data_IF_658952359268
#
_entry.id   IF_658952359268
#
_cell.length_a   1.000
_cell.length_b   1.000
_cell.length_c   1.000
_cell.angle_alpha   90.00
_cell.angle_beta   90.00
_cell.angle_gamma   90.00
#
_symmetry.space_group_name_H-M   'P 1'
#
loop_
_entity.id
_entity.type
_entity.pdbx_description
1 polymer ?
#
# COMPACT_ATOMS: atom_id res chain seq x y z
N UNK A 1 -4.88 -48.56 -20.17
CA UNK A 1 -5.67 -47.77 -19.24
C UNK A 1 -4.36 -46.41 -18.38
N UNK A 2 -3.16 -46.89 -18.35
CA UNK A 2 -2.26 -46.04 -17.44
C UNK A 2 -1.64 -45.07 -18.26
N UNK A 3 -1.81 -44.82 -19.58
CA UNK A 3 -1.20 -44.23 -20.17
C UNK A 3 -1.77 -42.67 -20.88
N UNK A 4 -3.06 -42.69 -20.96
CA UNK A 4 -3.86 -42.02 -21.38
C UNK A 4 -3.92 -40.82 -20.28
N UNK A 5 -3.86 -41.02 -19.05
CA UNK A 5 -4.07 -39.99 -17.50
C UNK A 5 -2.62 -38.86 -17.94
N UNK A 6 -1.78 -39.78 -18.14
CA UNK A 6 -0.43 -38.83 -18.25
C UNK A 6 -0.19 -37.63 -19.37
N UNK A 7 -0.96 -37.85 -20.56
CA UNK A 7 -0.96 -37.10 -21.45
C UNK A 7 -1.85 -35.63 -21.54
N UNK A 8 -3.05 -35.61 -20.56
CA UNK A 8 -3.88 -34.78 -20.19
C UNK A 8 -2.96 -33.58 -18.91
N UNK A 9 -2.26 -34.34 -18.17
CA UNK A 9 -1.29 -33.43 -17.52
C UNK A 9 -0.30 -32.34 -18.23
N UNK A 10 0.09 -32.38 -19.83
CA UNK A 10 0.76 -31.29 -19.74
C UNK A 10 0.52 -31.01 -21.32
N UNK A 11 -1.06 -30.61 -20.82
CA UNK A 11 -1.28 -29.28 -22.14
C UNK A 11 -0.65 -28.08 -21.87
N UNK A 12 0.24 -27.43 -22.67
CA UNK A 12 0.61 -26.10 -22.34
C UNK A 12 -1.19 -25.44 -22.34
N UNK A 13 -0.95 -24.95 -21.26
CA UNK A 13 -2.31 -23.66 -20.89
C UNK A 13 -2.15 -22.90 -21.86
N UNK A 14 -3.41 -22.26 -22.37
CA UNK A 14 -3.57 -21.32 -23.83
C UNK A 14 -3.01 -20.46 -23.06
N UNK A 15 -1.68 -19.88 -24.00
CA UNK A 15 -1.17 -18.65 -23.34
C UNK A 15 -2.48 -17.48 -23.66
N UNK A 16 -2.87 -16.64 -22.75
CA UNK A 16 -3.83 -15.99 -22.62
C UNK A 16 -2.55 -14.58 -23.11
N UNK A 17 -3.25 -14.04 -23.53
CA UNK A 17 -2.33 -13.11 -24.42
C UNK A 17 -2.22 -12.00 -23.42
N UNK A 18 -0.91 -11.92 -23.28
CA UNK A 18 -0.56 -10.04 -22.78
C UNK A 18 -0.03 -9.48 -24.01
N UNK A 19 -0.02 -7.92 -23.45
CA UNK A 19 0.35 -7.26 -24.49
C UNK A 19 1.28 -7.73 -25.71
N UNK A 20 1.76 -7.12 -26.74
CA UNK A 20 2.25 -7.68 -27.53
C UNK A 20 3.34 -7.93 -27.24
N UNK A 21 4.08 -8.98 -26.74
CA UNK A 21 5.63 -9.66 -26.90
C UNK A 21 5.93 -10.02 -25.59
N UNK A 22 4.93 -9.97 -24.41
CA UNK A 22 4.82 -10.40 -22.85
C UNK A 22 3.96 -11.15 -22.62
N UNK A 23 4.32 -12.00 -21.74
CA UNK A 23 3.14 -13.24 -20.79
C UNK A 23 2.18 -11.63 -20.36
N UNK A 24 1.09 -12.70 -19.91
CA UNK A 24 0.38 -11.41 -19.63
C UNK A 24 0.56 -11.57 -17.75
N UNK A 25 0.16 -10.29 -17.67
CA UNK A 25 1.14 -9.69 -16.41
C UNK A 25 2.47 -9.52 -16.24
N UNK A 26 3.10 -9.66 -17.26
CA UNK A 26 4.39 -9.78 -17.25
C UNK A 26 5.43 -10.61 -17.21
N UNK A 27 5.21 -11.22 -15.88
CA UNK A 27 6.15 -12.36 -15.26
C UNK A 27 6.12 -13.65 -16.14
N UNK A 28 7.08 -14.22 -16.19
CA UNK A 28 7.23 -15.42 -16.53
C UNK A 28 6.28 -16.69 -15.65
N UNK A 29 5.31 -17.75 -16.49
CA UNK A 29 4.77 -18.84 -15.56
C UNK A 29 5.55 -19.36 -13.75
N UNK A 30 6.85 -19.73 -14.45
CA UNK A 30 8.23 -20.32 -13.32
C UNK A 30 8.22 -19.06 -12.42
N UNK A 31 8.29 -18.16 -12.52
CA UNK A 31 8.39 -16.50 -11.37
C UNK A 31 6.73 -16.76 -10.65
N UNK A 32 6.13 -16.44 -11.24
CA UNK A 32 4.73 -16.89 -10.80
C UNK A 32 4.59 -17.57 -9.52
N UNK A 33 4.59 -19.24 -10.39
CA UNK A 33 4.82 -20.59 -9.71
C UNK A 33 5.69 -20.39 -8.22
N UNK A 34 6.83 -19.74 -8.02
CA UNK A 34 7.80 -19.60 -7.18
C UNK A 34 7.37 -18.44 -6.00
N UNK A 35 6.60 -17.31 -6.73
CA UNK A 35 5.83 -16.57 -5.82
C UNK A 35 4.73 -17.25 -5.37
N UNK A 36 3.65 -17.68 -5.95
CA UNK A 36 2.41 -18.17 -5.50
C UNK A 36 2.86 -19.39 -4.39
N UNK A 37 3.98 -20.21 -4.12
CA UNK A 37 4.26 -21.10 -3.05
C UNK A 37 4.62 -20.30 -2.10
N UNK A 38 5.76 -19.46 -2.28
CA UNK A 38 5.89 -18.04 -1.04
C UNK A 38 4.73 -17.53 -0.32
N UNK A 39 3.43 -17.46 -1.29
CA UNK A 39 2.45 -16.04 -0.95
C UNK A 39 1.94 -17.28 -0.01
N UNK A 40 1.31 -18.90 -1.13
CA UNK A 40 1.03 -19.88 0.26
C UNK A 40 1.26 -20.40 1.80
N UNK A 41 3.01 -20.20 1.91
CA UNK A 41 3.51 -20.01 3.10
C UNK A 41 3.43 -19.00 4.17
N UNK A 42 3.60 -17.57 3.13
CA UNK A 42 3.25 -16.45 3.81
C UNK A 42 1.98 -16.71 4.56
N UNK A 43 0.55 -16.67 3.91
CA UNK A 43 -0.54 -17.18 4.58
C UNK A 43 -0.62 -18.45 5.76
N UNK A 44 0.27 -19.53 5.95
CA UNK A 44 0.41 -20.74 6.74
C UNK A 44 0.84 -20.38 7.96
N UNK A 45 1.85 -18.81 7.62
CA UNK A 45 2.45 -18.58 8.93
C UNK A 45 2.52 -17.22 8.67
N UNK A 46 1.57 -16.22 9.33
CA UNK A 46 1.23 -14.85 9.67
C UNK A 46 1.93 -14.31 9.87
N UNK A 47 2.74 -13.02 9.77
CA UNK A 47 3.54 -12.22 9.85
C UNK A 47 5.01 -12.58 9.77
N UNK A 48 5.38 -13.94 9.23
CA UNK A 48 6.67 -14.32 9.02
C UNK A 48 7.19 -13.89 7.24
N UNK A 49 8.26 -13.77 7.51
CA UNK A 49 8.82 -13.26 6.57
C UNK A 49 9.79 -14.01 5.67
N UNK A 50 8.91 -14.42 4.44
CA UNK A 50 8.88 -15.62 3.45
C UNK A 50 10.02 -15.06 2.36
N UNK A 51 11.38 -15.90 2.66
CA UNK A 51 12.05 -15.65 1.36
C UNK A 51 11.55 -15.50 -0.08
N UNK A 52 12.19 -15.30 -0.84
CA UNK A 52 11.74 -15.36 -2.54
C UNK A 52 12.34 -15.37 -3.26
N UNK A 53 12.73 -15.75 -4.54
CA UNK A 53 13.81 -15.32 -5.79
C UNK A 53 12.77 -14.37 -6.46
N UNK A 54 12.81 -13.41 -5.84
CA UNK A 54 12.44 -12.15 -6.58
C UNK A 54 13.18 -11.45 -7.90
N UNK A 55 12.78 -11.21 -8.48
CA UNK A 55 13.02 -10.39 -10.17
C UNK A 55 12.78 -8.98 -10.65
N UNK A 56 14.10 -8.86 -11.66
CA UNK A 56 13.76 -7.36 -11.63
C UNK A 56 12.45 -6.74 -12.12
N UNK A 57 12.17 -5.64 -12.07
CA UNK A 57 10.78 -5.23 -12.69
C UNK A 57 11.45 -4.22 -13.45
N UNK A 58 10.18 -3.70 -14.80
CA UNK A 58 10.36 -2.51 -15.50
C UNK A 58 10.62 -1.08 -14.24
N UNK A 59 10.86 -0.87 -13.21
CA UNK A 59 10.98 0.43 -12.28
C UNK A 59 12.35 0.27 -11.53
N UNK A 60 12.55 1.01 -10.91
CA UNK A 60 13.40 1.01 -9.94
C UNK A 60 13.40 0.37 -8.78
N UNK A 61 14.35 -0.01 -8.05
CA UNK A 61 14.55 -0.21 -6.79
C UNK A 61 13.74 0.57 -6.08
N UNK A 62 12.90 0.36 -4.81
CA UNK A 62 12.25 1.37 -4.03
C UNK A 62 10.74 1.44 -4.54
N UNK A 63 10.44 1.44 -5.81
CA UNK A 63 9.55 1.39 -6.36
C UNK A 63 8.40 0.67 -6.29
N UNK A 64 8.09 -0.13 -5.26
CA UNK A 64 6.91 -1.13 -5.17
C UNK A 64 7.31 -2.13 -6.14
N UNK A 65 8.70 -2.72 -6.47
CA UNK A 65 8.58 -4.10 -7.40
C UNK A 65 7.92 -4.93 -6.67
N UNK A 66 8.21 -5.51 -5.37
CA UNK A 66 7.73 -6.13 -4.49
C UNK A 66 6.26 -6.71 -4.73
N UNK A 67 5.06 -5.45 -4.10
CA UNK A 67 3.58 -5.29 -4.43
C UNK A 67 3.68 -5.53 -6.07
N UNK A 68 3.93 -5.03 -6.83
CA UNK A 68 4.07 -5.74 -8.23
C UNK A 68 4.34 -6.73 -8.95
N UNK A 69 5.36 -7.96 -8.18
CA UNK A 69 5.42 -9.12 -8.55
C UNK A 69 4.41 -10.12 -8.04
N UNK A 70 3.69 -9.11 -6.42
CA UNK A 70 2.49 -10.23 -5.87
C UNK A 70 1.15 -10.05 -7.05
N UNK A 71 1.54 -8.66 -7.30
CA UNK A 71 -0.34 -8.59 -8.17
C UNK A 71 0.19 -9.02 -9.01
N UNK A 72 1.00 -9.48 -10.32
CA UNK A 72 1.70 -10.07 -11.47
C UNK A 72 1.30 -11.37 -10.78
N UNK A 73 1.10 -11.93 -10.06
CA UNK A 73 1.23 -13.66 -9.38
C UNK A 73 -0.98 -13.83 -9.49
N UNK A 74 -1.26 -12.94 -8.29
CA UNK A 74 -2.39 -13.09 -7.88
C UNK A 74 -3.56 -12.31 -9.12
N UNK A 75 -3.28 -11.63 -10.13
CA UNK A 75 -3.83 -10.84 -11.10
C UNK A 75 -4.26 -11.77 -12.04
N UNK A 76 -5.91 -11.58 -12.14
CA UNK A 76 -6.36 -12.77 -13.42
C UNK A 76 -7.30 -11.93 -14.54
N UNK A 77 -7.33 -12.49 -15.57
CA UNK A 77 -8.61 -11.54 -16.61
C UNK A 77 -9.80 -10.88 -15.90
N UNK A 78 -10.20 -11.60 -14.91
CA UNK A 78 -11.50 -11.11 -14.87
C UNK A 78 -11.63 -9.98 -13.10
N UNK A 79 -10.17 -9.84 -12.80
CA UNK A 79 -10.32 -8.67 -11.87
C UNK A 79 -10.52 -7.54 -12.55
N UNK A 80 -10.39 -6.57 -11.20
CA UNK A 80 -10.52 -4.97 -11.36
C UNK A 80 -9.44 -4.70 -10.53
N UNK A 81 -8.44 -4.24 -11.11
CA UNK A 81 -7.35 -3.29 -9.96
C UNK A 81 -7.35 -1.95 -9.37
N UNK A 82 -7.44 -1.45 -8.47
CA UNK A 82 -7.23 -0.24 -8.06
C UNK A 82 -5.62 0.00 -7.68
N UNK A 83 -5.05 0.73 -7.91
CA UNK A 83 -3.79 0.87 -7.47
C UNK A 83 -3.31 2.87 -6.82
N UNK A 84 -2.79 2.82 -5.61
CA UNK A 84 -2.88 3.79 -4.14
C UNK A 84 -1.44 4.06 -4.42
N UNK A 85 -1.23 5.12 -3.94
CA UNK A 85 0.16 5.75 -3.47
C UNK A 85 0.04 6.82 -2.75
N UNK A 86 0.38 7.33 -1.20
CA UNK A 86 -0.14 8.01 -0.05
C UNK A 86 -2.00 7.63 0.05
N UNK A 87 -2.58 6.97 -0.37
CA UNK A 87 -3.68 6.95 -0.40
C UNK A 87 -4.77 7.58 -1.87
N UNK A 88 -4.15 7.95 -2.77
CA UNK A 88 -4.52 8.85 -4.06
C UNK A 88 -4.01 7.75 -5.12
N UNK A 89 -5.14 7.97 -6.30
CA UNK A 89 -4.65 7.17 -7.44
C UNK A 89 -4.28 7.69 -8.69
N UNK A 90 -3.88 9.08 -7.84
CA UNK A 90 -3.49 10.02 -9.51
C UNK A 90 -2.44 10.20 -9.25
N UNK A 91 -1.51 9.84 -8.04
CA UNK A 91 -0.08 10.33 -8.04
C UNK A 91 1.17 9.81 -8.73
N UNK A 92 2.09 9.69 -9.39
CA UNK A 92 3.10 9.76 -10.69
C UNK A 92 3.21 7.90 -10.16
N UNK A 93 3.67 7.72 -9.19
CA UNK A 93 3.70 6.07 -9.22
C UNK A 93 2.68 5.18 -9.39
N UNK A 94 1.35 5.15 -8.27
CA UNK A 94 -0.40 4.56 -8.81
C UNK A 94 -0.26 4.55 -10.41
N UNK A 95 -0.45 5.88 -11.11
CA UNK A 95 -0.57 5.89 -12.62
C UNK A 95 0.38 4.71 -13.43
N UNK A 96 1.95 5.07 -12.94
CA UNK A 96 2.71 4.73 -13.88
C UNK A 96 2.26 2.52 -13.53
N UNK A 97 1.61 2.34 -12.26
CA UNK A 97 1.90 1.00 -11.66
C UNK A 97 0.53 -0.06 -12.53
N UNK A 98 -0.51 1.18 -12.24
CA UNK A 98 -2.06 0.61 -13.09
C UNK A 98 -1.61 0.96 -14.65
N UNK A 99 -0.88 2.07 -15.10
CA UNK A 99 -1.03 1.94 -16.77
C UNK A 99 -0.05 0.60 -17.21
N UNK A 100 0.52 0.37 -16.06
CA UNK A 100 1.18 -1.06 -16.44
C UNK A 100 1.27 -2.39 -16.59
N UNK A 101 -0.22 -2.36 -15.53
CA UNK A 101 -0.83 -3.73 -15.22
C UNK A 101 -2.36 -3.85 -16.83
N UNK A 102 -2.85 -2.67 -16.69
CA UNK A 102 -3.94 -2.23 -17.92
C UNK A 102 -3.09 -2.44 -19.16
N UNK A 103 -2.01 -2.26 -19.61
CA UNK A 103 -1.44 -2.89 -20.93
C UNK A 103 -0.84 -4.17 -20.66
N UNK A 104 -0.42 -4.49 -20.13
CA UNK A 104 0.26 -6.14 -19.73
C UNK A 104 -0.38 -7.06 -19.32
N UNK A 105 -1.85 -6.92 -18.83
CA UNK A 105 -3.02 -7.78 -18.15
C UNK A 105 -4.27 -7.41 -18.72
N UNK A 106 -4.40 -6.33 -19.53
CA UNK A 106 -5.61 -5.83 -19.80
C UNK A 106 -7.05 -6.02 -19.29
N UNK A 107 -6.31 -5.57 -18.18
CA UNK A 107 -7.33 -5.93 -16.75
C UNK A 107 -8.07 -4.43 -16.50
N UNK A 108 -9.66 -4.54 -16.64
CA UNK A 108 -10.56 -3.38 -15.39
C UNK A 108 -9.52 -3.05 -14.72
N UNK A 109 -9.59 -1.66 -14.59
CA UNK A 109 -9.29 -0.29 -13.68
C UNK A 109 -9.73 0.25 -12.73
N UNK A 110 -10.14 0.79 -11.97
CA UNK A 110 -11.08 1.42 -10.94
C UNK A 110 -10.23 2.39 -9.96
N UNK A 111 -11.14 3.50 -9.81
CA UNK A 111 -10.71 4.29 -8.67
C UNK A 111 -11.78 4.33 -7.27
N UNK A 112 -12.83 3.24 -7.27
CA UNK A 112 -13.77 2.70 -6.69
C UNK A 112 -12.98 1.68 -5.71
N UNK A 113 -12.72 1.74 -4.19
CA UNK A 113 -12.38 0.66 -3.19
C UNK A 113 -13.48 -0.25 -3.48
N UNK A 114 -15.01 0.01 -3.54
CA UNK A 114 -16.05 -0.81 -3.95
C UNK A 114 -15.83 -2.30 -4.54
N UNK A 115 -15.51 -1.18 -5.81
CA UNK A 115 -15.18 -2.06 -7.41
C UNK A 115 -14.27 -3.12 -7.20
N UNK A 116 -13.00 -2.87 -6.73
CA UNK A 116 -11.97 -3.29 -6.48
C UNK A 116 -12.03 -4.75 -6.25
N UNK A 117 -11.55 -5.63 -6.59
CA UNK A 117 -10.96 -7.27 -6.23
C UNK A 117 -9.47 -7.61 -5.80
N UNK A 118 -8.71 -6.76 -6.19
CA UNK A 118 -7.19 -6.25 -6.06
C UNK A 118 -6.95 -4.96 -5.91
N UNK A 119 -5.93 -4.57 -4.71
CA UNK A 119 -6.35 -2.92 -4.25
C UNK A 119 -4.33 -3.29 -4.09
N UNK A 120 -3.50 -2.56 -4.97
CA UNK A 120 -2.02 -2.32 -4.77
C UNK A 120 -1.93 -0.67 -4.01
N UNK A 121 -1.51 -1.38 -2.90
CA UNK A 121 -1.37 0.16 -2.53
C UNK A 121 0.09 0.25 -1.77
N UNK A 122 0.62 1.53 -1.03
CA UNK A 122 1.71 2.27 -0.89
C UNK A 122 1.09 3.15 0.42
N UNK A 123 1.86 3.18 1.23
CA UNK A 123 1.52 4.00 2.73
C UNK A 123 0.10 4.21 3.21
N UNK A 124 -0.72 3.43 2.57
CA UNK A 124 -2.43 3.98 2.76
C UNK A 124 -2.91 2.36 3.22
N UNK A 125 -4.14 2.51 4.50
CA UNK A 125 -5.30 1.52 4.09
C UNK A 125 -6.36 2.34 3.66
N UNK A 126 -7.12 1.57 2.64
CA UNK A 126 -8.32 2.83 2.62
C UNK A 126 -9.65 3.04 3.76
N UNK A 127 -10.20 4.19 3.51
CA UNK A 127 -11.04 4.30 5.08
C UNK A 127 -12.21 3.38 4.57
N UNK A 128 -12.25 2.86 3.56
CA UNK A 128 -13.34 2.19 3.44
C UNK A 128 -13.22 0.58 3.93
N UNK A 129 -14.04 0.10 4.92
CA UNK A 129 -13.96 -1.35 5.17
C UNK A 129 -13.82 -2.18 3.97
N UNK A 130 -12.73 -3.15 4.07
CA UNK A 130 -12.10 -3.98 2.72
C UNK A 130 -13.57 -5.18 3.07
N UNK A 131 -14.19 -5.90 2.08
CA UNK A 131 -14.87 -7.00 2.18
C UNK A 131 -13.80 -8.18 1.66
N UNK A 132 -14.41 -9.39 2.23
CA UNK A 132 -13.70 -10.74 2.56
C UNK A 132 -13.44 -11.42 0.85
N UNK A 133 -13.81 -10.95 -0.43
CA UNK A 133 -13.59 -11.37 -1.51
C UNK A 133 -12.10 -10.26 -2.66
N UNK A 134 -11.76 -9.38 -1.37
CA UNK A 134 -10.43 -7.90 -1.86
C UNK A 134 -9.23 -9.30 -1.28
N UNK A 135 -8.32 -8.35 -2.02
CA UNK A 135 -6.79 -8.72 -1.63
C UNK A 135 -6.20 -7.18 -1.70
N UNK A 136 -5.73 -7.43 -0.67
CA UNK A 136 -4.59 -5.63 -0.28
C UNK A 136 -3.36 -5.84 -0.38
N UNK A 137 -2.88 -5.33 -1.34
CA UNK A 137 -1.29 -6.06 -1.77
C UNK A 137 -0.63 -4.55 -1.27
N UNK A 138 0.40 -4.84 -0.18
CA UNK A 138 1.20 -3.33 0.42
C UNK A 138 2.55 -3.63 -0.45
N UNK A 139 2.84 -2.38 -0.48
CA UNK A 139 5.02 -2.30 -1.29
C UNK A 139 5.26 -2.14 0.28
N UNK A 140 6.33 -2.79 0.09
CA UNK A 140 7.47 -3.13 1.91
C UNK A 140 8.93 -2.84 1.06
N UNK A 141 9.18 -1.37 1.81
CA UNK A 141 10.73 -1.16 1.36
C UNK A 141 11.99 -1.94 2.43
N UNK A 142 11.33 -2.06 3.31
CA UNK A 142 12.19 -2.76 4.75
C UNK A 142 10.84 -3.85 5.53
N UNK A 143 11.09 -4.88 5.25
CA UNK A 143 10.29 -5.88 5.76
C UNK A 143 10.14 -6.12 7.12
N UNK A 144 11.65 -6.25 7.50
CA UNK A 144 12.36 -6.51 8.85
C UNK A 144 11.60 -5.68 10.01
N UNK A 145 10.71 -5.76 10.94
CA UNK A 145 10.54 -4.59 12.37
C UNK A 145 11.88 -4.44 13.15
N UNK A 146 12.58 -4.89 13.25
CA UNK A 146 13.89 -4.97 13.69
C UNK A 146 15.13 -4.19 13.42
N UNK A 147 14.87 -4.01 11.91
CA UNK A 147 16.08 -3.49 11.09
C UNK A 147 17.05 -2.54 11.59
N UNK A 148 16.20 -1.58 12.49
CA UNK A 148 16.88 -0.08 12.88
C UNK A 148 17.43 -0.50 14.11
N UNK A 149 17.09 -1.74 15.06
CA UNK A 149 17.34 -2.05 16.10
C UNK A 149 18.83 -2.86 15.79
N UNK A 150 18.40 -4.42 15.13
CA UNK A 150 19.42 -4.85 14.60
C UNK A 150 19.78 -5.21 12.64
N UNK A 151 21.11 -4.06 12.45
CA UNK A 151 20.96 -4.51 11.12
C UNK A 151 20.81 -5.22 10.32
N UNK A 152 21.75 -6.90 11.01
CA UNK A 152 22.12 -7.88 10.45
C UNK A 152 21.03 -8.95 10.24
N UNK A 153 20.58 -9.14 9.57
CA UNK A 153 19.42 -10.44 8.89
C UNK A 153 19.73 -11.59 9.36
N UNK A 154 21.09 -12.23 9.56
CA UNK A 154 21.44 -13.50 10.31
C UNK A 154 21.04 -13.24 11.91
N UNK A 155 21.30 -12.28 12.35
CA UNK A 155 20.60 -11.83 13.77
C UNK A 155 18.76 -12.07 14.15
N UNK A 156 18.40 -10.82 13.31
CA UNK A 156 16.91 -10.80 12.95
C UNK A 156 16.09 -11.91 13.23
N UNK A 157 17.04 -12.75 11.93
CA UNK A 157 16.29 -14.38 11.41
C UNK A 157 16.27 -15.17 13.51
N UNK A 158 17.02 -15.45 13.86
CA UNK A 158 17.08 -15.56 15.28
C UNK A 158 16.43 -15.03 16.02
N UNK A 159 16.26 -13.83 16.01
CA UNK A 159 15.20 -13.16 17.21
C UNK A 159 14.01 -13.93 16.87
N UNK A 160 13.64 -13.93 15.45
CA UNK A 160 12.25 -13.88 14.90
C UNK A 160 12.08 -15.56 15.29
N UNK A 161 13.15 -16.75 15.34
CA UNK A 161 13.16 -17.63 15.59
C UNK A 161 12.74 -18.18 17.10
N UNK A 162 13.12 -17.75 17.97
CA UNK A 162 13.07 -17.70 19.03
C UNK A 162 12.08 -17.33 20.13
N UNK A 163 11.60 -15.61 19.18
CA UNK A 163 10.83 -14.84 19.92
C UNK A 163 11.07 -13.76 20.65
N UNK A 164 12.43 -13.56 20.67
CA UNK A 164 13.17 -12.40 21.59
C UNK A 164 12.97 -11.22 20.96
N UNK A 165 11.79 -10.72 21.16
CA UNK A 165 11.50 -9.05 20.25
C UNK A 165 11.34 -8.28 21.56
N UNK A 166 11.97 -8.62 22.92
CA UNK A 166 12.20 -7.66 24.13
C UNK A 166 12.81 -6.39 23.76
N UNK A 167 13.70 -6.23 22.55
CA UNK A 167 14.71 -5.15 22.30
C UNK A 167 13.86 -4.38 21.94
N UNK A 168 12.83 -4.63 21.06
CA UNK A 168 11.21 -3.42 20.47
C UNK A 168 10.79 -2.85 21.40
N UNK A 169 10.34 -4.06 22.57
CA UNK A 169 10.08 -3.22 24.03
C UNK A 169 11.01 -1.57 24.35
N UNK A 170 12.26 -2.19 24.77
CA UNK A 170 13.07 -1.59 25.28
C UNK A 170 13.01 -0.14 24.22
N UNK A 171 13.24 0.15 22.70
CA UNK A 171 13.03 1.15 21.93
C UNK A 171 11.98 1.60 21.96
N UNK A 172 10.76 1.11 22.26
CA UNK A 172 9.78 1.81 22.36
C UNK A 172 9.57 2.48 23.91
N UNK A 173 10.14 2.09 24.91
CA UNK A 173 10.16 2.68 25.93
C UNK A 173 11.37 3.77 26.14
N UNK A 174 12.40 3.49 25.36
CA UNK A 174 13.37 4.64 25.12
C UNK A 174 12.42 5.76 24.98
N UNK A 175 12.03 5.90 23.58
CA UNK A 175 10.59 7.27 23.41
C UNK A 175 9.97 7.81 24.03
N UNK A 176 9.43 7.01 24.97
CA UNK A 176 8.76 7.29 25.97
C UNK A 176 9.43 7.93 26.86
N UNK A 177 10.89 7.65 27.53
CA UNK A 177 11.76 8.68 29.07
C UNK A 177 12.24 9.88 27.98
N UNK A 178 12.14 9.71 26.89
CA UNK A 178 12.57 10.64 26.32
C UNK A 178 11.93 11.66 25.43
N UNK A 179 10.91 11.35 25.48
CA UNK A 179 9.74 12.52 24.47
C UNK A 179 8.90 12.51 25.38
N UNK A 180 7.86 11.49 26.31
CA UNK A 180 6.78 11.31 27.04
C UNK A 180 5.95 10.64 26.01
N UNK A 181 6.17 10.07 25.00
CA UNK A 181 5.32 9.71 23.76
C UNK A 181 6.18 8.69 22.83
N UNK A 182 5.90 7.45 22.20
CA UNK A 182 6.86 6.66 21.12
C UNK A 182 6.25 7.65 20.12
N UNK A 183 7.65 7.93 20.05
CA UNK A 183 7.78 8.78 18.36
C UNK A 183 7.78 7.87 17.20
N UNK A 184 7.76 6.51 17.42
CA UNK A 184 7.11 5.84 16.16
C UNK A 184 5.93 6.09 15.12
N UNK A 185 5.53 6.93 14.26
CA UNK A 185 4.52 7.69 13.65
C UNK A 185 3.94 6.70 12.68
N UNK A 186 4.70 6.49 11.91
CA UNK A 186 4.73 5.31 10.78
C UNK A 186 5.38 3.72 10.81
N UNK A 187 4.55 2.73 9.81
CA UNK A 187 5.64 1.49 9.66
C UNK A 187 5.63 1.46 11.74
N UNK A 188 4.83 1.19 11.88
CA UNK A 188 4.29 1.13 13.52
C UNK A 188 4.16 -0.59 13.93
N UNK A 189 5.45 -1.13 14.55
CA UNK A 189 4.83 -2.66 14.88
C UNK A 189 3.74 -3.79 15.44
N UNK A 190 3.45 -4.68 14.70
CA UNK A 190 2.18 -5.00 15.17
C UNK A 190 3.10 -6.44 15.41
N UNK A 191 1.91 -7.03 16.90
CA UNK A 191 1.95 -8.21 16.95
C UNK A 191 0.94 -9.62 16.19
N UNK A 192 1.32 -10.39 15.07
CA UNK A 192 0.41 -11.01 14.39
C UNK A 192 0.18 -12.17 14.86
N UNK A 193 -0.91 -12.41 14.96
CA UNK A 193 -1.59 -13.98 15.53
C UNK A 193 -0.63 -14.45 16.76
N UNK A 194 -0.61 -13.39 17.85
CA UNK A 194 -0.61 -13.36 19.36
C UNK A 194 1.50 -14.37 18.73
N UNK A 195 1.82 -14.35 17.92
CA UNK A 195 3.18 -14.98 17.28
C UNK A 195 4.29 -13.51 17.10
N UNK A 196 3.94 -13.91 15.86
CA UNK A 196 5.16 -13.23 14.74
C UNK A 196 4.91 -11.23 15.19
N UNK A 197 5.97 -10.93 15.70
CA UNK A 197 6.04 -9.11 15.29
C UNK A 197 6.41 -9.13 13.63
N UNK A 198 5.33 -8.13 13.28
CA UNK A 198 5.79 -8.01 11.63
C UNK A 198 5.63 -6.16 11.22
N UNK A 199 6.24 -6.09 10.43
CA UNK A 199 6.16 -4.29 9.73
C UNK A 199 5.25 -4.11 8.79
N UNK A 200 4.50 -3.62 9.45
CA UNK A 200 3.02 -3.10 8.42
C UNK A 200 2.99 -2.61 7.17
N UNK A 201 4.43 -2.43 6.64
CA UNK A 201 4.60 -1.52 5.87
C UNK A 201 4.64 0.20 6.06
N UNK A 202 5.60 0.94 5.25
CA UNK A 202 5.16 2.61 5.95
C UNK A 202 3.60 3.03 5.97
N UNK A 203 2.98 1.86 6.74
CA UNK A 203 1.06 3.04 6.79
C UNK A 203 1.58 3.82 7.89
N UNK A 204 0.49 4.78 8.24
CA UNK A 204 0.77 5.65 9.53
C UNK A 204 0.11 4.84 10.73
N UNK A 205 0.49 5.17 11.41
CA UNK A 205 0.23 3.98 12.76
C UNK A 205 -1.23 4.34 12.99
N UNK A 206 -2.00 5.64 12.56
CA UNK A 206 -3.35 5.40 12.16
C UNK A 206 -4.70 4.40 11.26
N UNK A 207 -3.36 3.58 10.81
CA UNK A 207 -4.16 2.35 9.77
C UNK A 207 -3.82 1.36 9.80
N UNK A 208 -3.25 1.13 11.55
CA UNK A 208 -2.71 0.05 12.33
C UNK A 208 -3.85 -0.84 12.82
N UNK A 209 -5.26 -0.28 13.57
CA UNK A 209 -6.27 -0.78 13.64
C UNK A 209 -6.98 -1.42 12.58
N UNK A 210 -6.71 -0.80 11.52
CA UNK A 210 -7.74 -1.13 10.34
C UNK A 210 -7.24 -2.84 10.19
N UNK A 211 -6.03 -3.31 9.96
CA UNK A 211 -5.38 -4.63 9.98
C UNK A 211 -6.09 -5.83 10.90
N UNK A 212 -6.44 -5.38 12.01
CA UNK A 212 -7.31 -6.38 12.89
C UNK A 212 -8.35 -6.61 12.76
N UNK A 213 -8.60 -7.88 12.46
CA UNK A 213 -9.71 -8.77 11.61
C UNK A 213 -10.70 -8.62 10.86
N UNK A 214 -9.52 -7.73 9.79
CA UNK A 214 -9.55 -7.26 8.12
C UNK A 214 -10.50 -8.61 7.68
N UNK A 215 -11.17 -8.27 6.98
CA UNK A 215 -11.92 -9.80 6.08
C UNK A 215 -11.55 -9.87 4.86
N UNK A 216 -10.79 -8.87 4.15
CA UNK A 216 -9.97 -9.35 3.11
C UNK A 216 -8.43 -9.79 3.31
N UNK A 217 -7.98 -10.42 1.99
CA UNK A 217 -6.56 -11.01 2.32
C UNK A 217 -5.36 -9.95 2.27
N UNK A 218 -4.63 -9.86 3.16
CA UNK A 218 -3.02 -8.91 2.91
C UNK A 218 -2.07 -9.50 3.15
N UNK A 219 -1.81 -8.76 1.63
CA UNK A 219 -0.06 -9.41 1.24
C UNK A 219 1.09 -8.41 1.09
N UNK A 220 2.37 -8.48 1.80
CA UNK A 220 3.25 -7.66 1.61
C UNK A 220 4.43 -8.32 0.82
N UNK A 221 4.55 -7.30 0.51
CA UNK A 221 6.21 -7.59 -0.91
C UNK A 221 7.17 -6.43 -0.68
N UNK A 222 8.02 -7.05 -0.27
CA UNK A 222 9.53 -6.46 -0.51
C UNK A 222 10.46 -7.15 -1.36
N UNK A 223 10.40 -6.14 -2.66
CA UNK A 223 10.96 -6.62 -3.96
C UNK A 223 12.66 -6.97 -3.42
N UNK A 224 12.75 -5.42 -3.27
CA UNK A 224 14.38 -5.63 -3.24
C UNK A 224 14.79 -6.19 -2.01
N UNK A 225 14.15 -6.48 -0.83
CA UNK A 225 15.19 -7.46 0.23
C UNK A 225 14.24 -8.98 0.36
N UNK A 226 13.28 -9.13 -0.66
CA UNK A 226 13.38 -10.56 -1.61
C UNK A 226 12.34 -11.19 0.05
N UNK A 227 11.65 -10.36 0.74
CA UNK A 227 11.09 -10.67 1.55
C UNK A 227 9.28 -11.17 0.80
N UNK A 228 8.53 -12.21 1.40
CA UNK A 228 7.16 -12.09 1.33
C UNK A 228 5.92 -12.57 2.40
N UNK A 229 5.15 -11.63 2.94
CA UNK A 229 4.46 -11.95 4.55
C UNK A 229 3.15 -11.39 4.09
N UNK A 230 1.92 -12.16 4.74
CA UNK A 230 0.82 -11.98 4.70
C UNK A 230 0.40 -11.90 6.27
N UNK A 231 -1.43 -11.25 6.09
CA UNK A 231 -1.92 -11.51 6.71
C UNK A 231 -3.65 -12.16 6.35
N UNK A 232 -3.58 -13.39 7.10
CA UNK A 232 -4.99 -13.64 6.43
C UNK A 232 -6.36 -12.71 7.24
N UNK A 233 -7.28 -13.43 6.28
CA UNK A 233 -8.68 -12.72 6.63
C UNK A 233 -9.01 -12.92 8.25
N UNK A 234 -9.33 -12.25 8.96
CA UNK A 234 -9.56 -12.29 10.44
C UNK A 234 -8.90 -13.08 11.43
N UNK A 235 -7.57 -12.26 10.68
CA UNK A 235 -6.24 -12.64 11.56
C UNK A 235 -6.45 -11.37 12.91
N UNK A 236 -5.69 -11.54 13.83
CA UNK A 236 -5.48 -10.96 15.19
C UNK A 236 -4.60 -10.00 14.88
N UNK A 237 -4.19 -8.68 14.64
CA UNK A 237 -3.25 -8.01 14.79
C UNK A 237 -3.60 -6.90 15.44
N UNK A 238 -2.36 -6.67 16.25
CA UNK A 238 -2.43 -5.38 17.85
C UNK A 238 -0.64 -5.06 17.68
N UNK A 239 -1.08 -3.31 17.08
CA UNK A 239 0.16 -2.83 17.76
C UNK A 239 0.48 -2.84 19.12
N UNK A 240 2.16 -2.86 19.20
CA UNK A 240 2.68 -2.80 20.50
C UNK A 240 2.53 -1.52 21.18
N UNK A 241 2.27 -1.67 22.73
CA UNK A 241 2.12 -0.75 23.12
C UNK A 241 2.41 -1.21 24.85
N UNK A 242 1.93 -0.73 26.29
CA UNK A 242 2.57 -1.05 27.15
C UNK A 242 1.05 -0.38 28.18
N UNK A 243 0.93 -1.12 28.94
CA UNK A 243 -0.44 -0.90 30.24
C UNK A 243 -0.67 0.64 30.03
N UNK A 244 0.26 1.49 30.80
CA UNK A 244 0.86 2.84 31.00
C UNK A 244 0.76 3.45 30.31
N UNK A 245 1.11 3.19 28.47
CA UNK A 245 1.40 3.93 27.49
C UNK A 245 0.40 3.31 26.75
N UNK A 246 -0.95 3.12 26.13
CA UNK A 246 -1.83 2.47 25.32
C UNK A 246 -1.43 3.22 23.54
N UNK A 247 -1.79 2.45 22.75
CA UNK A 247 -1.54 2.62 21.29
C UNK A 247 -2.51 3.66 21.35
N UNK A 248 -2.11 4.79 20.37
CA UNK A 248 -2.70 5.75 20.23
C UNK A 248 -2.45 6.35 18.72
N UNK A 249 -3.47 6.83 17.85
CA UNK A 249 -3.25 7.06 16.46
C UNK A 249 -3.33 8.54 16.80
N UNK A 250 -2.80 8.41 15.32
CA UNK A 250 -2.91 10.62 14.92
C UNK A 250 -4.71 10.62 14.98
N UNK A 251 -4.78 12.47 15.48
CA UNK A 251 -5.93 12.81 15.26
C UNK A 251 -5.47 14.64 14.73
N UNK A 252 -6.16 15.36 14.46
CA UNK A 252 -6.47 16.84 13.89
C UNK A 252 -7.53 17.33 14.83
N UNK A 253 -6.80 18.69 15.09
CA UNK A 253 -8.10 19.51 15.29
C UNK A 253 -9.23 19.73 14.00
N UNK A 254 -8.36 19.74 13.19
CA UNK A 254 -9.20 20.34 11.68
C UNK A 254 -10.11 18.58 11.32
N UNK A 255 -10.99 19.58 10.36
CA UNK A 255 -11.54 18.10 9.17
C UNK A 255 -11.00 18.33 8.01
N UNK A 256 -11.48 17.51 7.21
CA UNK A 256 -10.96 17.24 5.79
C UNK A 256 -11.96 18.56 5.48
N UNK A 257 -11.07 19.91 4.18
CA UNK A 257 -11.81 21.08 3.63
C UNK A 257 -12.27 21.25 2.70
N UNK A 258 -12.65 19.57 1.96
CA UNK A 258 -13.48 19.12 0.96
C UNK A 258 -14.93 18.55 1.93
N UNK A 259 -14.84 17.09 1.98
CA UNK A 259 -15.61 16.51 2.20
C UNK A 259 -16.26 16.67 4.08
N UNK A 260 -15.28 17.67 4.73
CA UNK A 260 -15.77 17.78 5.77
C UNK A 260 -15.44 16.32 6.71
N UNK A 261 -14.92 15.63 6.58
CA UNK A 261 -13.96 13.61 7.29
C UNK A 261 -13.30 14.78 8.78
N UNK A 262 -13.89 13.94 9.50
CA UNK A 262 -13.03 14.26 11.06
C UNK A 262 -12.33 12.73 11.62
N UNK A 263 -12.61 12.19 10.67
CA UNK A 263 -12.08 10.38 11.09
C UNK A 263 -11.65 9.77 9.69
N UNK A 264 -10.84 10.42 8.95
CA UNK A 264 -10.54 10.29 8.43
C UNK A 264 -8.81 10.34 8.33
N UNK A 265 -7.81 10.04 7.53
CA UNK A 265 -5.72 10.31 7.37
C UNK A 265 -6.38 12.23 6.90
N UNK A 266 -5.45 13.11 7.45
CA UNK A 266 -5.68 13.94 6.85
C UNK A 266 -4.08 14.13 6.14
N UNK A 267 -4.09 14.45 4.64
CA UNK A 267 -2.53 15.11 4.41
C UNK A 267 -2.26 16.65 4.17
N UNK A 268 -1.20 17.40 5.35
CA UNK A 268 -1.28 18.96 5.33
C UNK A 268 -0.99 19.48 3.51
N UNK A 269 -1.64 20.31 3.13
CA UNK A 269 -1.24 21.17 1.98
C UNK A 269 -1.10 22.61 2.34
N UNK A 270 -0.11 23.10 1.97
CA UNK A 270 1.03 24.33 2.10
C UNK A 270 0.03 25.10 1.13
N UNK A 271 -0.47 26.34 1.16
CA UNK A 271 -1.71 27.10 0.37
C UNK A 271 -0.88 28.01 -0.41
N UNK A 272 0.45 28.48 0.67
CA UNK A 272 0.97 29.84 0.31
C UNK A 272 2.27 29.85 1.01
N UNK A 273 3.36 30.88 0.62
CA UNK A 273 4.34 30.96 1.40
C UNK A 273 4.34 31.67 2.72
N UNK A 274 3.02 32.20 2.58
CA UNK A 274 2.33 33.13 4.32
C UNK A 274 2.22 32.06 5.37
N UNK A 275 2.43 30.56 4.83
CA UNK A 275 2.21 29.96 5.91
C UNK A 275 0.85 29.15 6.03
N UNK A 276 -0.17 29.21 5.36
CA UNK A 276 -1.64 28.98 5.75
C UNK A 276 -1.57 27.70 4.89
N UNK A 277 -2.34 27.09 5.42
CA UNK A 277 -2.41 25.04 5.08
C UNK A 277 -3.92 24.92 5.10
N UNK A 278 -4.12 24.11 4.27
CA UNK A 278 -5.49 23.34 4.47
C UNK A 278 -5.05 21.67 4.55
N UNK A 279 -5.75 20.99 5.21
CA UNK A 279 -6.04 19.59 5.59
C UNK A 279 -7.18 18.98 4.88
N UNK A 280 -6.57 17.82 3.81
CA UNK A 280 -8.08 17.25 2.84
C UNK A 280 -7.83 15.69 3.37
N UNK A 281 -8.50 14.92 3.47
CA UNK A 281 -8.34 12.99 2.88
C UNK A 281 -7.18 12.93 2.34
N UNK A 282 -6.40 12.42 2.50
CA UNK A 282 -4.81 11.12 1.88
C UNK A 282 -6.15 10.17 1.14
N UNK A 283 -6.88 9.68 1.26
CA UNK A 283 -7.88 8.66 0.47
C UNK A 283 -8.88 9.85 -0.09
N UNK A 284 -8.42 9.61 -1.66
CA UNK A 284 -9.31 10.67 -2.58
C UNK A 284 -10.50 9.91 -2.94
N UNK A 285 -10.57 8.70 -2.66
CA UNK A 285 -11.80 8.12 -3.16
C UNK A 285 -12.89 7.99 -2.04
N UNK A 286 -12.32 7.88 -1.18
CA UNK A 286 -13.38 7.85 0.32
C UNK A 286 -14.04 9.55 0.53
N UNK A 287 -12.73 10.47 0.06
CA UNK A 287 -13.21 12.05 0.03
C UNK A 287 -14.27 12.40 -0.99
N UNK A 288 -14.12 11.58 -2.55
CA UNK A 288 -15.10 11.71 -3.37
C UNK A 288 -16.68 11.01 -3.24
N UNK A 289 -16.21 9.76 -2.60
CA UNK A 289 -17.86 8.94 -2.10
C UNK A 289 -18.46 10.13 -1.06
N UNK A 290 -17.86 10.87 -0.33
CA UNK A 290 -18.78 11.76 0.77
C UNK A 290 -19.19 12.99 0.40
N UNK A 291 -18.42 13.43 -0.72
CA UNK A 291 -18.97 14.69 -1.45
C UNK A 291 -20.06 14.12 -2.03
N UNK A 292 -20.31 13.01 -2.98
CA UNK A 292 -21.12 12.72 -3.61
C UNK A 292 -22.58 12.25 -2.61
N UNK A 293 -22.33 11.98 -1.78
CA UNK A 293 -23.33 11.85 -1.07
C UNK A 293 -23.99 12.99 -0.24
N UNK A 294 -23.24 13.99 -0.36
CA UNK A 294 -23.76 15.71 0.23
C UNK A 294 -23.16 16.03 1.38
N UNK A 295 -21.83 15.18 1.32
CA UNK A 295 -21.34 15.81 2.72
C UNK A 295 -19.86 16.60 2.03
N UNK A 296 -20.18 17.95 2.24
CA UNK A 296 -18.94 19.46 2.17
C UNK A 296 -18.72 20.01 3.11
N UNK A 297 -17.38 20.15 3.55
CA UNK A 297 -17.45 21.70 4.36
C UNK A 297 -17.68 22.59 4.36
N UNK A 298 -18.52 22.65 5.66
CA UNK A 298 -19.26 24.24 5.58
C UNK A 298 -17.96 25.32 5.45
N UNK A 299 -18.46 26.10 4.42
CA UNK A 299 -17.46 27.23 4.35
C UNK A 299 -16.90 27.55 4.94
N UNK A 300 -15.87 28.27 6.31
CA UNK A 300 -15.76 29.07 6.89
C UNK A 300 -15.18 30.36 5.72
N UNK A 301 -15.84 31.25 6.07
CA UNK A 301 -16.03 32.79 5.48
C UNK A 301 -14.98 32.97 4.97
N UNK A 302 -14.17 32.67 3.70
CA UNK A 302 -13.36 33.24 3.34
C UNK A 302 -12.60 32.15 1.40
N UNK A 303 -13.61 31.62 1.38
CA UNK A 303 -13.47 30.77 -0.47
C UNK A 303 -14.42 31.89 -1.94
N UNK A 304 -13.92 33.04 -1.47
CA UNK A 304 -14.63 33.72 -3.10
C UNK A 304 -13.19 33.28 -3.95
N UNK A 305 -12.66 32.51 -4.60
CA UNK A 305 -11.78 32.25 -5.29
C UNK A 305 -11.99 31.35 -6.32
N UNK A 306 -12.47 29.99 -6.15
CA UNK A 306 -12.08 28.74 -6.82
C UNK A 306 -13.51 28.18 -8.18
N UNK A 307 -13.75 29.38 -8.83
CA UNK A 307 -14.44 28.98 -9.98
C UNK A 307 -13.60 27.74 -10.62
N UNK A 308 -14.35 27.15 -11.82
CA UNK A 308 -13.40 25.98 -13.04
C UNK A 308 -12.67 27.17 -13.84
N UNK A 309 -13.34 28.83 -14.03
CA UNK A 309 -12.42 29.51 -14.76
C UNK A 309 -11.52 30.05 -14.25
N UNK A 310 -10.66 29.78 -13.04
CA UNK A 310 -9.67 29.62 -12.44
C UNK A 310 -9.20 29.10 -12.86
N UNK A 311 -9.07 27.64 -12.97
CA UNK A 311 -8.12 26.36 -13.61
C UNK A 311 -7.74 26.37 -14.98
N UNK A 312 -8.70 27.36 -16.27
CA UNK A 312 -8.10 27.70 -17.59
C UNK A 312 -7.43 28.65 -17.88
N UNK A 313 -6.80 29.92 -16.53
CA UNK A 313 -6.30 30.74 -16.66
C UNK A 313 -4.26 30.35 -16.66
N UNK A 314 -4.49 29.28 -14.96
CA UNK A 314 -3.47 28.56 -14.90
C UNK A 314 -2.94 27.47 -15.91
N UNK A 315 -3.61 26.82 -17.07
CA UNK A 315 -3.21 25.87 -18.16
C UNK A 315 -3.03 26.72 -19.19
N UNK A 316 -3.15 27.77 -19.28
CA UNK A 316 -2.64 28.87 -20.31
C UNK A 316 -1.58 29.26 -20.13
N UNK A 317 -1.19 29.57 -19.04
CA UNK A 317 0.24 30.19 -18.54
C UNK A 317 1.19 29.14 -18.06
N UNK A 318 0.77 27.85 -17.74
CA UNK A 318 1.75 27.04 -17.68
C UNK A 318 2.06 26.21 -18.86
N UNK A 319 0.73 26.41 -20.26
CA UNK A 319 1.44 25.98 -21.65
C UNK A 319 2.29 27.03 -22.42
N UNK A 320 2.35 28.46 -21.79
CA UNK A 320 3.49 29.78 -22.00
C UNK A 320 4.55 29.42 -21.82
N UNK A 321 4.93 28.35 -20.68
CA UNK A 321 5.85 28.69 -19.84
C UNK A 321 6.78 27.63 -20.95
N UNK A 322 6.22 26.46 -20.74
CA UNK A 322 6.71 25.05 -21.14
C UNK A 322 6.71 25.14 -22.60
N UNK A 323 6.49 25.89 -23.19
CA UNK A 323 7.02 26.24 -24.56
C UNK A 323 8.32 26.84 -25.19
N UNK A 324 8.28 28.09 -23.96
CA UNK A 324 9.38 29.04 -23.49
C UNK A 324 10.95 28.13 -23.24
N UNK A 325 10.41 27.04 -22.46
CA UNK A 325 11.48 26.38 -21.88
C UNK A 325 12.36 25.32 -22.73
N UNK A 326 11.26 25.15 -23.62
CA UNK A 326 11.40 24.17 -24.80
C UNK A 326 12.69 25.21 -25.68
N UNK A 327 12.34 26.35 -26.42
CA UNK A 327 13.12 27.01 -27.02
C UNK A 327 14.38 27.51 -26.45
N UNK A 328 14.05 27.12 -25.41
CA UNK A 328 15.75 27.25 -24.37
C UNK A 328 16.49 26.19 -24.30
N UNK A 329 16.35 25.32 -25.07
CA UNK A 329 16.89 23.82 -25.30
C UNK A 329 17.48 23.19 -26.61
N UNK A 330 17.16 24.68 -27.05
CA UNK A 330 17.56 24.21 -29.04
C UNK A 330 19.17 24.91 -29.15
#
# INVERSE_FOLDING_TARGET
>A
MSSQLSSQLNKPATQTAGAEGYNFAYLDEQSKRMIRRAMLKAVAIPGYQVPFGGREMPLPHGWGTGGMQLTATVIGEADTLKVIDQGADDTTNAVSIRRFFAKTAGVATTEHTADASLIQTRHRIPERQLRNDQILIYQVPIPEPLRFIEPRETETRKMHALREYGAMQVKLYEDVARFGHIATSYDYPVMVNDRYMMDPSPIPKFDNPKMNQMPALQLFGAGFEKRIYAVPPYTRVVSLDFDDYPFEVQSWEESCSICGSDHSFLDEVIMDDAGNKMFVCSDTDYCRERVEQGFTAENPEGQQGLTPEHNQVQQENKKQDDTKAEEMAL
#
